data_IF_527819271457
#
_entry.id   IF_527819271457
#
_cell.length_a   1.000
_cell.length_b   1.000
_cell.length_c   1.000
_cell.angle_alpha   90.00
_cell.angle_beta   90.00
_cell.angle_gamma   90.00
#
_symmetry.space_group_name_H-M   'P 1'
#
loop_
_entity.id
_entity.type
_entity.pdbx_description
1 polymer ?
#
# COMPACT_ATOMS: atom_id res chain seq x y z
N UNK A 1 -19.03 -44.62 -1.71
CA UNK A 1 -18.50 -43.12 -2.30
C UNK A 1 -17.18 -43.37 -1.50
N UNK A 2 -16.08 -43.24 -2.88
CA UNK A 2 -14.49 -43.12 -2.60
C UNK A 2 -14.51 -42.03 -1.85
N UNK A 3 -13.86 -41.84 -1.04
CA UNK A 3 -13.07 -40.55 -0.41
C UNK A 3 -12.18 -40.45 -1.37
N UNK A 4 -11.86 -38.89 -1.97
CA UNK A 4 -10.94 -38.34 -2.65
C UNK A 4 -9.73 -38.65 -1.66
N UNK A 5 -8.35 -38.87 -1.42
CA UNK A 5 -7.47 -38.57 -0.71
C UNK A 5 -6.20 -37.67 -1.52
N UNK A 6 -6.38 -36.90 -1.34
CA UNK A 6 -4.90 -35.46 -2.06
C UNK A 6 -3.60 -36.08 -1.56
N UNK A 7 -3.02 -36.21 -2.00
CA UNK A 7 -1.49 -36.54 -1.81
C UNK A 7 -0.97 -34.88 -1.44
N UNK A 8 -0.74 -34.46 0.00
CA UNK A 8 -0.34 -32.95 -0.26
C UNK A 8 1.55 -32.93 -0.17
N UNK A 9 2.15 -32.53 -1.03
CA UNK A 9 3.20 -32.87 -1.89
C UNK A 9 4.13 -31.60 -0.42
N UNK A 10 5.14 -32.07 0.22
CA UNK A 10 5.84 -31.34 0.94
C UNK A 10 7.45 -31.09 -0.04
N UNK A 11 7.45 -29.84 -0.22
CA UNK A 11 8.94 -29.70 -1.04
C UNK A 11 10.00 -30.02 -0.15
N UNK A 12 11.36 -30.49 -0.82
CA UNK A 12 12.67 -30.56 -0.17
C UNK A 12 12.77 -29.60 1.23
N UNK A 13 12.93 -30.12 2.57
CA UNK A 13 13.74 -29.32 3.43
C UNK A 13 14.17 -28.32 3.41
N UNK A 14 14.49 -27.26 3.15
CA UNK A 14 15.31 -26.20 3.20
C UNK A 14 15.27 -26.17 4.43
N UNK A 15 16.20 -26.87 5.53
CA UNK A 15 16.41 -26.70 6.71
C UNK A 15 17.03 -25.02 6.84
N UNK A 16 16.71 -24.23 7.26
CA UNK A 16 17.16 -22.77 7.81
C UNK A 16 16.39 -22.72 9.13
N UNK A 17 16.41 -23.15 10.00
CA UNK A 17 16.12 -22.96 11.54
C UNK A 17 16.13 -21.26 11.87
N UNK A 18 14.70 -21.32 12.00
CA UNK A 18 14.47 -19.93 12.82
C UNK A 18 12.65 -19.38 13.24
N UNK A 19 12.64 -20.03 14.43
CA UNK A 19 11.14 -19.41 15.14
C UNK A 19 10.90 -18.27 14.81
N UNK A 20 9.83 -18.25 15.00
CA UNK A 20 8.62 -16.73 15.39
C UNK A 20 9.40 -15.67 15.54
N UNK A 21 8.79 -14.55 14.50
CA UNK A 21 8.93 -13.17 14.79
C UNK A 21 7.69 -13.19 13.24
N UNK A 22 6.84 -12.93 13.06
CA UNK A 22 5.76 -12.38 12.18
C UNK A 22 5.79 -11.19 12.39
N UNK A 23 6.78 -10.42 12.14
CA UNK A 23 6.97 -8.52 12.58
C UNK A 23 6.46 -8.56 10.55
N UNK A 24 5.20 -7.99 10.88
CA UNK A 24 4.52 -8.12 9.48
C UNK A 24 5.12 -6.30 9.42
N UNK A 25 6.54 -6.33 9.38
CA UNK A 25 7.15 -5.44 7.94
C UNK A 25 6.24 -5.35 6.77
N UNK A 26 5.17 -4.35 7.06
CA UNK A 26 4.37 -4.12 5.90
C UNK A 26 5.79 -3.87 4.53
N UNK A 27 5.44 -4.70 3.90
CA UNK A 27 6.35 -4.65 2.82
C UNK A 27 6.33 -3.20 1.89
N UNK A 28 6.86 -2.15 2.29
CA UNK A 28 7.17 -0.67 1.79
C UNK A 28 7.49 -0.94 0.16
N UNK A 29 7.12 -0.58 -0.62
CA UNK A 29 7.54 -0.46 -1.80
C UNK A 29 7.98 1.06 -2.54
N UNK A 30 9.16 1.70 -2.73
CA UNK A 30 9.42 2.54 -3.03
C UNK A 30 9.54 3.33 -4.87
N UNK A 31 8.09 3.63 -5.08
CA UNK A 31 8.00 4.14 -6.52
C UNK A 31 8.13 5.58 -6.36
N UNK A 32 8.29 6.10 -7.70
CA UNK A 32 8.53 7.15 -7.89
C UNK A 32 6.78 8.03 -8.08
N UNK A 33 7.01 9.52 -7.52
CA UNK A 33 5.53 9.91 -7.61
C UNK A 33 5.19 10.15 -8.53
N UNK A 34 5.35 10.58 -9.52
CA UNK A 34 4.97 10.54 -11.26
C UNK A 34 4.34 9.62 -11.84
N UNK A 35 4.58 8.00 -11.17
CA UNK A 35 4.25 6.77 -11.43
C UNK A 35 2.53 6.97 -10.50
N UNK A 36 2.47 7.06 -9.06
CA UNK A 36 1.51 6.62 -8.28
C UNK A 36 0.39 7.47 -8.52
N UNK A 37 0.86 9.04 -8.81
CA UNK A 37 -0.16 10.30 -8.14
C UNK A 37 -1.32 10.19 -9.76
N UNK A 38 -1.11 9.87 -11.11
CA UNK A 38 -1.52 9.30 -12.06
C UNK A 38 -3.06 8.35 -11.75
N UNK A 39 -2.63 7.55 -11.36
CA UNK A 39 -3.32 6.38 -10.79
C UNK A 39 -4.17 6.40 -9.73
N UNK A 40 -3.52 7.37 -8.65
CA UNK A 40 -4.46 7.30 -7.43
C UNK A 40 -5.71 8.81 -7.88
N UNK A 41 -5.25 9.81 -8.78
CA UNK A 41 -5.83 10.54 -9.53
C UNK A 41 -7.40 10.13 -10.39
N UNK A 42 -6.77 9.37 -10.89
CA UNK A 42 -7.61 8.01 -11.69
C UNK A 42 -8.48 7.45 -11.13
N UNK A 43 -7.63 6.89 -9.82
CA UNK A 43 -9.01 6.40 -9.07
C UNK A 43 -9.60 6.81 -8.24
N UNK A 44 -9.47 8.29 -7.96
CA UNK A 44 -10.32 8.95 -7.15
C UNK A 44 -11.60 9.82 -8.23
N UNK A 45 -11.25 9.97 -9.70
CA UNK A 45 -12.09 9.99 -10.76
C UNK A 45 -13.05 8.98 -11.14
N UNK A 46 -12.58 8.16 -10.83
CA UNK A 46 -13.70 7.16 -11.41
C UNK A 46 -13.70 6.30 -10.28
N UNK A 47 -13.99 6.69 -9.03
CA UNK A 47 -14.70 6.59 -7.88
C UNK A 47 -14.72 4.99 -7.31
N UNK A 48 -13.12 4.54 -7.65
CA UNK A 48 -12.79 3.42 -7.17
C UNK A 48 -12.78 2.75 -5.43
N UNK A 49 -13.56 2.01 -5.17
CA UNK A 49 -13.80 1.60 -3.34
C UNK A 49 -12.48 1.23 -2.91
N UNK A 50 -11.45 0.67 -3.54
CA UNK A 50 -10.53 0.25 -2.88
C UNK A 50 -9.61 1.19 -2.70
N UNK A 51 -9.38 2.33 -2.70
CA UNK A 51 -8.75 3.68 -2.65
C UNK A 51 -9.41 3.95 -0.58
N UNK A 52 -10.74 4.09 -0.45
CA UNK A 52 -11.12 3.65 0.72
C UNK A 52 -10.55 3.47 1.78
N UNK A 53 -9.88 1.92 1.52
CA UNK A 53 -9.40 1.21 2.13
C UNK A 53 -8.09 1.64 2.80
N UNK A 54 -7.48 3.00 2.03
CA UNK A 54 -6.15 3.26 2.45
C UNK A 54 -6.38 4.59 3.01
N UNK A 55 -7.41 4.81 3.87
CA UNK A 55 -7.88 6.62 3.92
C UNK A 55 -7.64 6.56 5.65
N UNK A 56 -6.85 5.51 6.12
CA UNK A 56 -6.71 6.02 7.74
C UNK A 56 -4.63 5.81 7.49
N UNK A 57 -4.53 5.73 6.46
CA UNK A 57 -3.15 5.20 6.64
C UNK A 57 -1.72 6.08 6.19
N UNK A 58 -1.02 5.88 6.50
CA UNK A 58 0.24 7.38 6.86
C UNK A 58 0.89 6.99 6.00
N UNK A 59 1.45 8.26 5.01
CA UNK A 59 2.20 8.39 3.55
C UNK A 59 3.23 9.42 4.43
N UNK A 60 4.83 8.93 4.11
CA UNK A 60 5.99 9.46 4.33
C UNK A 60 6.58 10.21 3.01
N UNK A 61 5.84 11.49 2.65
CA UNK A 61 6.57 12.64 1.97
C UNK A 61 7.85 13.26 1.83
N UNK A 62 8.53 13.76 1.09
CA UNK A 62 9.67 14.71 1.58
C UNK A 62 8.99 16.12 2.03
N UNK A 63 9.72 16.90 2.82
CA UNK A 63 9.35 17.84 3.44
C UNK A 63 9.27 18.72 2.53
N UNK A 64 9.59 18.71 1.62
CA UNK A 64 8.96 19.88 0.30
C UNK A 64 8.10 19.66 -0.52
N UNK A 65 7.82 18.60 -0.91
CA UNK A 65 6.51 17.76 -1.01
C UNK A 65 5.23 18.45 -0.25
N UNK A 66 5.58 18.30 0.98
CA UNK A 66 4.41 18.83 2.13
C UNK A 66 4.39 19.87 2.19
N UNK A 67 5.35 20.86 2.48
CA UNK A 67 5.20 22.43 2.22
C UNK A 67 4.38 22.99 0.93
N UNK A 68 4.88 22.44 -0.38
CA UNK A 68 3.98 22.73 -1.54
C UNK A 68 2.36 22.41 -1.16
N UNK A 69 2.23 21.04 -0.65
CA UNK A 69 0.72 20.65 -0.73
C UNK A 69 -0.12 21.54 0.55
N UNK A 70 0.45 21.88 1.51
CA UNK A 70 -0.03 22.91 2.62
C UNK A 70 0.26 24.51 1.71
N UNK A 71 1.12 25.08 1.07
CA UNK A 71 0.74 25.99 0.13
C UNK A 71 -0.08 25.98 -0.63
N UNK A 72 -0.23 25.10 -1.76
CA UNK A 72 -1.72 24.67 -2.52
C UNK A 72 -2.62 24.68 -1.55
N UNK A 73 -3.32 24.07 -0.92
CA UNK A 73 -4.40 24.32 0.17
C UNK A 73 -4.88 25.27 0.41
N UNK A 74 -3.84 26.40 0.88
CA UNK A 74 -3.81 27.54 1.64
C UNK A 74 -4.51 28.29 0.16
N UNK A 75 -4.03 28.32 -0.99
CA UNK A 75 -4.64 29.04 -2.65
C UNK A 75 -5.90 28.70 -2.53
N UNK A 76 -6.22 27.66 -1.98
CA UNK A 76 -7.47 26.75 -3.18
C UNK A 76 -8.60 27.09 -1.61
N UNK A 77 -8.36 27.75 0.14
CA UNK A 77 -9.40 28.21 0.36
C UNK A 77 -9.44 29.68 0.47
N UNK A 78 -9.96 30.36 -0.34
CA UNK A 78 -10.11 31.67 -0.29
C UNK A 78 -10.86 31.87 1.02
N UNK A 79 -9.70 32.77 1.94
CA UNK A 79 -10.69 32.84 3.47
C UNK A 79 -12.07 34.16 2.91
N UNK A 80 -12.84 33.75 4.31
CA UNK A 80 -14.20 33.96 4.34
C UNK A 80 -13.94 35.91 4.55
#
# INVERSE_FOLDING_TARGET
MKPNRLRVYYGPECDIAAASQHNSQQQTVTVPLGEVFPLLADAVQSQRTWLADFEDDNITISSDLYELILAYQHFRRPSA
#
